data_IF_220071335754
#
_entry.id   IF_220071335754
#
_cell.length_a   1.000
_cell.length_b   1.000
_cell.length_c   1.000
_cell.angle_alpha   90.00
_cell.angle_beta   90.00
_cell.angle_gamma   90.00
#
_symmetry.space_group_name_H-M   'P 1'
#
loop_
_entity.id
_entity.type
_entity.pdbx_description
1 polymer ?
#
# COMPACT_ATOMS: atom_id res chain seq x y z
N UNK A 1 6.77 -20.55 14.63
CA UNK A 1 5.28 -20.24 15.14
C UNK A 1 5.18 -18.77 15.51
N UNK A 2 6.21 -17.77 15.35
CA UNK A 2 6.21 -16.66 15.41
C UNK A 2 6.12 -15.43 14.51
N UNK A 3 5.75 -16.27 13.37
CA UNK A 3 5.28 -15.37 12.04
C UNK A 3 4.11 -15.21 11.76
N UNK A 4 3.04 -15.70 12.34
CA UNK A 4 1.83 -16.09 12.06
C UNK A 4 1.01 -14.68 12.54
N UNK A 5 1.77 -14.68 13.63
CA UNK A 5 0.89 -13.40 14.83
C UNK A 5 1.31 -12.05 13.84
N UNK A 6 2.00 -11.53 13.22
CA UNK A 6 2.40 -10.54 12.14
C UNK A 6 1.55 -10.15 10.97
N UNK A 7 -0.03 -10.66 10.16
CA UNK A 7 -0.35 -10.70 9.72
C UNK A 7 -1.63 -9.92 9.83
N UNK A 8 -1.64 -9.07 9.30
CA UNK A 8 -3.69 -8.35 9.40
C UNK A 8 -3.17 -6.62 10.86
N UNK A 9 -2.12 -5.78 10.25
CA UNK A 9 -1.46 -4.90 11.39
C UNK A 9 -2.46 -3.55 11.28
N UNK A 10 -2.34 -2.74 12.24
CA UNK A 10 -2.79 -2.05 11.99
C UNK A 10 -2.08 -0.63 10.95
N UNK A 11 -2.82 -0.23 10.29
CA UNK A 11 -2.42 0.33 8.39
C UNK A 11 -2.71 1.62 8.87
N UNK A 12 -1.29 2.43 7.97
CA UNK A 12 -1.92 3.71 7.75
C UNK A 12 -3.23 4.42 7.53
N UNK A 13 -4.11 3.53 7.09
CA UNK A 13 -5.57 4.21 7.08
C UNK A 13 -5.86 4.32 8.29
N UNK A 14 -5.77 3.26 9.12
CA UNK A 14 -6.36 3.33 10.33
C UNK A 14 -5.51 4.82 11.13
N UNK A 15 -4.14 4.61 11.07
CA UNK A 15 -3.63 5.76 11.50
C UNK A 15 -3.55 7.27 11.20
N UNK A 16 -4.29 7.17 10.31
CA UNK A 16 -4.90 8.96 9.39
C UNK A 16 -6.16 8.82 10.01
N UNK A 17 -7.54 8.02 10.08
CA UNK A 17 -8.96 8.12 10.57
C UNK A 17 -9.06 7.46 11.55
N UNK A 18 -8.13 6.93 12.79
CA UNK A 18 -8.97 6.09 13.93
C UNK A 18 -9.16 6.59 14.85
N UNK A 19 -8.42 7.91 15.26
CA UNK A 19 -8.79 8.32 16.67
C UNK A 19 -9.80 9.12 16.45
N UNK A 20 -10.55 9.29 15.66
CA UNK A 20 -11.48 10.51 15.32
C UNK A 20 -12.82 10.20 14.20
N UNK A 21 -12.76 8.64 13.77
CA UNK A 21 -13.72 7.98 13.09
C UNK A 21 -13.89 9.06 11.92
N UNK A 22 -12.40 9.94 11.37
CA UNK A 22 -13.25 10.90 10.23
C UNK A 22 -13.72 10.25 9.29
N UNK A 23 -13.15 9.24 8.84
CA UNK A 23 -13.73 7.97 7.78
C UNK A 23 -15.15 8.25 7.20
N UNK A 24 -15.79 8.26 8.26
CA UNK A 24 -17.13 7.90 8.36
C UNK A 24 -18.08 8.94 7.87
N UNK A 25 -17.63 10.54 8.38
CA UNK A 25 -18.03 11.30 7.66
C UNK A 25 -17.46 12.44 6.90
N UNK A 26 -16.51 12.81 6.66
CA UNK A 26 -15.54 13.22 5.58
C UNK A 26 -15.57 12.66 4.47
N UNK A 27 -15.09 11.42 4.07
CA UNK A 27 -14.97 10.45 2.83
C UNK A 27 -16.29 10.65 2.09
N UNK A 28 -17.77 10.22 2.99
CA UNK A 28 -18.76 10.56 2.47
C UNK A 28 -19.28 11.65 1.71
N UNK A 29 -18.81 12.89 2.38
CA UNK A 29 -19.11 14.22 2.39
C UNK A 29 -18.48 14.70 0.81
N UNK A 30 -16.91 14.06 0.97
CA UNK A 30 -15.68 14.32 -0.34
C UNK A 30 -17.06 13.30 -1.97
N UNK A 31 -16.94 12.10 -1.68
CA UNK A 31 -18.39 11.54 -2.79
C UNK A 31 -19.17 12.54 -2.60
N UNK A 32 -19.96 12.76 -1.89
CA UNK A 32 -21.90 13.23 -2.13
C UNK A 32 -21.24 14.76 -3.10
N UNK A 33 -19.81 15.74 -2.70
CA UNK A 33 -19.76 16.99 -3.35
C UNK A 33 -19.30 16.40 -4.35
N UNK A 34 -18.37 15.59 -5.13
CA UNK A 34 -17.80 14.97 -6.43
C UNK A 34 -19.07 14.68 -7.39
N UNK A 35 -20.11 13.98 -6.82
CA UNK A 35 -21.12 13.41 -7.27
C UNK A 35 -22.51 14.90 -7.85
N UNK A 36 -22.34 15.84 -6.92
CA UNK A 36 -23.31 17.40 -7.08
C UNK A 36 -22.50 17.96 -8.12
N UNK A 37 -21.08 17.70 -8.17
CA UNK A 37 -20.49 18.77 -8.85
C UNK A 37 -20.08 17.78 -10.35
N UNK A 38 -20.53 16.63 -10.72
CA UNK A 38 -20.40 15.57 -11.91
C UNK A 38 -18.95 15.47 -11.93
N UNK A 39 -18.12 15.21 -11.05
CA UNK A 39 -16.61 15.50 -10.77
C UNK A 39 -15.95 14.39 -10.58
N UNK A 40 -15.32 13.64 -11.49
CA UNK A 40 -14.46 12.50 -11.60
C UNK A 40 -13.38 12.82 -10.22
N UNK A 41 -13.29 12.04 -9.17
CA UNK A 41 -12.21 11.72 -8.22
C UNK A 41 -10.92 10.76 -8.89
N UNK A 42 -11.02 10.48 -9.66
CA UNK A 42 -9.84 9.95 -10.28
C UNK A 42 -8.65 10.28 -10.63
N UNK A 43 -8.48 11.61 -10.63
CA UNK A 43 -7.59 11.71 -11.09
C UNK A 43 -7.16 12.49 -10.06
N UNK A 44 -5.83 12.73 -9.61
CA UNK A 44 -5.03 13.59 -8.79
C UNK A 44 -5.55 14.88 -8.44
N UNK A 45 -5.23 16.01 -9.76
CA UNK A 45 -5.14 17.14 -9.83
C UNK A 45 -7.17 17.21 -9.69
N UNK A 46 -7.89 16.80 -9.73
CA UNK A 46 -9.44 16.58 -9.68
C UNK A 46 -9.80 16.76 -7.78
N UNK A 47 -9.16 15.44 -7.68
CA UNK A 47 -9.37 15.51 -6.20
C UNK A 47 -8.91 16.57 -5.07
N UNK A 48 -7.48 16.73 -5.06
CA UNK A 48 -6.91 18.22 -4.64
C UNK A 48 -8.10 19.27 -4.93
N UNK A 49 -8.15 19.79 -5.81
CA UNK A 49 -9.19 20.67 -6.32
C UNK A 49 -10.92 20.50 -5.99
N UNK A 50 -11.06 19.38 -4.81
CA UNK A 50 -12.13 19.46 -3.89
C UNK A 50 -12.16 20.33 -2.59
N UNK A 51 -13.44 20.98 -2.26
CA UNK A 51 -13.63 21.81 -1.12
C UNK A 51 -13.81 20.84 0.22
N UNK A 52 -13.96 19.59 -0.12
CA UNK A 52 -13.79 18.97 1.28
C UNK A 52 -12.57 18.12 1.39
N UNK A 53 -11.81 17.93 0.51
CA UNK A 53 -10.50 17.44 0.50
C UNK A 53 -9.77 18.72 1.07
N UNK A 54 -9.46 19.41 0.45
CA UNK A 54 -8.85 21.04 0.89
C UNK A 54 -9.07 21.34 2.30
N UNK A 55 -10.64 20.80 2.94
CA UNK A 55 -11.08 21.21 4.28
C UNK A 55 -10.57 19.86 5.11
N UNK A 56 -10.30 18.70 4.38
CA UNK A 56 -9.55 18.19 5.66
C UNK A 56 -8.38 17.87 5.71
N UNK A 57 -7.69 18.10 4.29
CA UNK A 57 -5.81 18.06 4.79
C UNK A 57 -5.93 19.39 6.09
N UNK A 58 -6.45 20.52 5.77
CA UNK A 58 -6.11 21.67 6.38
C UNK A 58 -6.66 21.35 8.12
N UNK A 59 -7.35 19.89 8.62
CA UNK A 59 -7.60 19.54 9.92
C UNK A 59 -6.20 18.29 9.91
N UNK A 60 -6.19 17.71 8.96
CA UNK A 60 -5.05 16.53 9.35
C UNK A 60 -3.61 17.08 9.17
N UNK A 61 -3.14 18.51 8.65
CA UNK A 61 -2.01 18.91 8.47
C UNK A 61 -1.79 19.71 9.63
N UNK A 62 -0.76 19.53 10.61
CA UNK A 62 0.19 20.69 11.73
C UNK A 62 -0.22 21.89 10.83
N UNK A 63 -0.61 22.54 11.75
CA UNK A 63 0.02 24.25 11.12
C UNK A 63 1.94 25.14 11.25
N UNK A 64 2.52 24.20 11.82
CA UNK A 64 3.93 24.02 11.54
C UNK A 64 5.03 23.86 10.46
N UNK A 65 3.56 22.31 9.19
CA UNK A 65 4.43 21.87 8.85
C UNK A 65 4.62 22.07 6.99
N UNK A 66 6.02 22.12 6.33
CA UNK A 66 6.26 22.75 5.48
C UNK A 66 5.73 22.41 4.39
N UNK A 67 5.47 23.21 3.11
CA UNK A 67 4.69 23.68 1.99
C UNK A 67 4.93 21.48 1.19
N UNK A 68 6.19 21.18 1.26
CA UNK A 68 6.30 20.02 0.79
C UNK A 68 5.70 18.62 1.24
N UNK A 69 5.40 19.00 2.86
CA UNK A 69 4.63 17.66 3.74
C UNK A 69 2.94 17.64 3.11
N UNK A 70 2.68 18.89 2.63
CA UNK A 70 1.26 19.37 2.16
C UNK A 70 1.20 17.97 0.83
N UNK A 71 2.03 18.04 0.13
CA UNK A 71 1.84 17.12 -1.02
C UNK A 71 1.82 15.45 -0.59
N UNK A 72 2.63 15.38 0.82
CA UNK A 72 2.84 13.91 0.96
C UNK A 72 1.46 13.82 1.52
N UNK A 73 0.56 14.56 2.79
CA UNK A 73 -0.64 14.23 3.05
C UNK A 73 -2.01 14.11 2.06
N UNK A 74 -1.72 15.07 0.83
CA UNK A 74 -2.77 14.52 -0.23
C UNK A 74 -2.53 13.18 -0.87
N UNK A 75 -1.70 13.09 -0.91
CA UNK A 75 -1.01 11.74 -1.77
C UNK A 75 -1.51 10.39 -1.01
N UNK A 76 -1.20 10.66 0.56
CA UNK A 76 -2.14 9.96 1.62
C UNK A 76 -3.50 9.97 1.78
N UNK A 77 -4.21 10.48 1.35
CA UNK A 77 -5.25 11.30 1.34
C UNK A 77 -6.15 10.57 0.23
N UNK A 78 -5.36 10.89 -0.81
CA UNK A 78 -5.69 10.32 -2.55
C UNK A 78 -6.30 8.82 -2.83
N UNK A 79 -4.69 8.16 -1.97
CA UNK A 79 -4.91 6.41 -1.71
C UNK A 79 -5.71 6.21 -0.44
N UNK A 80 -6.10 6.78 0.46
CA UNK A 80 -6.88 6.41 1.53
C UNK A 80 -8.58 6.55 0.76
N UNK A 81 -8.53 7.79 0.08
CA UNK A 81 -10.12 8.02 0.09
C UNK A 81 -10.40 6.90 -0.86
N UNK A 82 -9.57 6.29 -2.13
CA UNK A 82 -9.97 4.95 -3.05
C UNK A 82 -9.62 3.80 -2.36
N UNK A 83 -8.75 3.72 -1.05
CA UNK A 83 -9.01 1.88 -0.51
C UNK A 83 -10.40 2.49 -0.15
N UNK A 84 -10.78 3.06 0.85
CA UNK A 84 -11.97 3.15 1.63
C UNK A 84 -13.04 3.40 0.22
N UNK A 85 -13.25 3.97 -0.74
CA UNK A 85 -14.25 3.46 -1.74
C UNK A 85 -14.56 2.33 -2.40
N UNK A 86 -13.17 1.46 -2.65
CA UNK A 86 -13.30 0.33 -2.69
C UNK A 86 -13.68 -0.87 -1.27
N UNK A 87 -14.10 -0.34 -0.52
CA UNK A 87 -14.24 -1.02 0.67
C UNK A 87 -13.33 -1.78 1.76
N UNK A 88 -11.76 -0.69 1.79
CA UNK A 88 -10.78 -1.16 2.68
C UNK A 88 -10.58 -2.65 2.38
N UNK A 89 -10.46 -2.72 0.97
CA UNK A 89 -9.40 -4.16 0.62
C UNK A 89 -8.16 -4.43 1.30
N UNK A 90 -8.03 -5.06 2.26
CA UNK A 90 -6.61 -5.32 2.70
C UNK A 90 -6.36 -6.81 2.39
N UNK A 91 -4.92 -6.91 1.75
CA UNK A 91 -4.30 -7.96 2.02
C UNK A 91 -2.76 -8.31 2.41
N UNK A 92 -3.11 -9.14 3.67
CA UNK A 92 -1.70 -9.51 4.34
C UNK A 92 -0.72 -10.93 3.78
N UNK A 93 0.09 -10.10 3.15
CA UNK A 93 1.23 -11.21 2.46
C UNK A 93 1.86 -12.12 3.48
N UNK A 94 1.92 -13.49 3.52
CA UNK A 94 2.81 -14.42 4.62
C UNK A 94 4.68 -13.84 3.60
N UNK A 95 5.47 -14.08 4.59
CA UNK A 95 6.90 -13.79 3.98
C UNK A 95 7.70 -14.70 3.49
N UNK A 96 6.92 -16.03 3.27
CA UNK A 96 7.31 -17.22 2.40
C UNK A 96 6.71 -16.65 0.96
N UNK A 97 5.43 -16.53 0.65
CA UNK A 97 4.70 -15.97 -0.42
C UNK A 97 5.98 -14.75 -1.09
N UNK A 98 6.12 -13.74 -0.09
CA UNK A 98 6.75 -12.76 -1.20
C UNK A 98 8.41 -13.22 -1.54
N UNK A 99 8.91 -14.09 -0.33
CA UNK A 99 10.36 -14.12 -0.73
C UNK A 99 10.35 -15.65 -1.81
N UNK A 100 9.08 -16.68 -2.17
CA UNK A 100 9.09 -16.94 -3.22
C UNK A 100 8.95 -16.23 -4.55
N UNK A 101 8.00 -15.59 -4.41
CA UNK A 101 7.86 -14.27 -5.77
C UNK A 101 8.98 -13.59 -6.04
N UNK A 102 9.74 -13.10 -5.46
CA UNK A 102 11.42 -12.79 -5.52
C UNK A 102 12.42 -13.39 -6.04
N UNK A 103 12.36 -14.87 -5.66
CA UNK A 103 13.33 -15.56 -5.98
C UNK A 103 12.74 -16.64 -7.16
N UNK A 104 11.45 -16.69 -7.61
CA UNK A 104 10.87 -17.19 -8.72
C UNK A 104 9.78 -15.97 -9.10
N UNK A 105 10.39 -15.26 -10.25
CA UNK A 105 9.53 -14.59 -11.04
C UNK A 105 8.78 -15.07 -12.06
N UNK A 106 7.41 -14.75 -11.63
CA UNK A 106 6.36 -15.08 -12.73
C UNK A 106 6.54 -14.53 -13.97
N UNK A 107 6.05 -15.35 -15.01
CA UNK A 107 5.88 -14.73 -16.44
C UNK A 107 4.69 -13.72 -16.26
N UNK A 108 4.94 -12.03 -16.26
CA UNK A 108 4.51 -10.65 -16.31
C UNK A 108 4.15 -10.92 -17.71
N UNK A 109 5.09 -11.24 -18.59
CA UNK A 109 4.88 -10.66 -19.99
C UNK A 109 3.39 -11.46 -20.98
N UNK A 110 3.26 -12.23 -20.24
CA UNK A 110 1.42 -13.30 -20.78
C UNK A 110 0.42 -12.53 -19.84
N UNK A 111 0.83 -12.16 -19.20
CA UNK A 111 -0.34 -12.26 -17.63
C UNK A 111 -0.57 -10.50 -18.27
N UNK A 112 -2.59 -10.13 -17.91
CA UNK A 112 -2.78 -8.95 -18.57
C UNK A 112 -2.99 -8.84 -17.26
N UNK A 113 -2.69 -6.94 -16.33
CA UNK A 113 -2.71 -6.84 -15.18
C UNK A 113 -3.77 -6.41 -14.79
N UNK A 114 -4.06 -7.34 -13.45
CA UNK A 114 -5.64 -7.28 -12.69
C UNK A 114 -5.35 -7.22 -11.36
N UNK A 115 -6.19 -6.61 -10.32
CA UNK A 115 -6.77 -7.00 -8.99
C UNK A 115 -8.26 -7.50 -8.61
N UNK A 116 -8.37 -7.87 -7.56
CA UNK A 116 -9.53 -8.17 -7.08
C UNK A 116 -10.28 -6.89 -7.31
N UNK A 117 -9.89 -5.60 -6.40
CA UNK A 117 -10.64 -4.30 -6.48
C UNK A 117 -9.85 -3.32 -6.95
N UNK A 118 -10.13 -2.19 -7.45
CA UNK A 118 -9.83 -0.91 -7.95
C UNK A 118 -8.71 -0.02 -7.36
N UNK A 119 -8.58 -0.42 -6.06
CA UNK A 119 -8.20 -0.02 -5.15
C UNK A 119 -8.12 -0.63 -3.51
N UNK A 120 -6.38 -1.41 -3.28
CA UNK A 120 -6.33 -1.66 -2.52
C UNK A 120 -4.75 -1.87 -1.40
N UNK A 121 -5.09 -2.33 -0.32
CA UNK A 121 -3.86 -2.30 0.84
C UNK A 121 -2.89 -3.33 0.58
N UNK A 122 -1.86 -4.00 0.36
CA UNK A 122 -1.23 -4.96 0.67
C UNK A 122 -0.22 -4.33 1.46
N UNK A 123 0.02 -4.95 2.89
CA UNK A 123 0.60 -5.30 3.83
C UNK A 123 2.21 -6.45 3.49
N UNK A 124 2.88 -5.92 3.51
CA UNK A 124 4.74 -6.73 3.48
C UNK A 124 4.59 -7.09 5.13
N UNK A 125 4.99 -8.11 4.70
CA UNK A 125 6.00 -8.75 6.06
C UNK A 125 6.96 -7.81 6.92
N UNK A 126 7.10 -7.88 7.86
CA UNK A 126 7.57 -6.91 8.41
C UNK A 126 9.35 -6.69 8.72
N UNK A 127 10.00 -5.50 8.48
CA UNK A 127 11.28 -5.47 8.35
C UNK A 127 11.84 -6.38 7.35
N UNK A 128 11.27 -6.80 6.09
CA UNK A 128 11.32 -7.44 4.89
C UNK A 128 11.73 -6.68 3.67
N UNK A 129 11.42 -5.82 3.42
CA UNK A 129 11.93 -4.89 2.72
C UNK A 129 12.08 -3.68 3.33
N UNK A 130 13.09 -2.50 2.82
CA UNK A 130 13.25 -1.45 3.60
C UNK A 130 13.66 -0.68 2.03
N UNK A 131 13.44 0.54 2.47
CA UNK A 131 13.14 1.88 1.45
C UNK A 131 13.40 3.23 1.74
N UNK A 132 14.68 4.42 1.48
CA UNK A 132 14.50 5.48 1.85
C UNK A 132 13.39 6.09 0.69
N UNK A 133 12.55 6.93 1.29
CA UNK A 133 11.78 7.99 0.78
C UNK A 133 12.62 9.20 -0.32
N UNK A 134 13.92 9.42 0.30
CA UNK A 134 14.85 10.26 -0.85
C UNK A 134 16.29 9.76 -0.76
N UNK A 135 16.47 9.87 -2.01
CA UNK A 135 18.32 9.49 -1.79
C UNK A 135 19.02 10.14 -0.99
N UNK A 136 19.63 9.22 -0.16
CA UNK A 136 20.98 9.60 0.91
C UNK A 136 20.09 9.73 2.80
N UNK A 137 18.88 9.22 2.44
CA UNK A 137 18.42 9.20 3.91
C UNK A 137 18.20 7.74 4.27
N UNK A 138 18.38 7.84 5.71
CA UNK A 138 18.84 6.33 6.22
C UNK A 138 17.18 5.24 5.71
N UNK A 139 17.55 4.29 5.45
CA UNK A 139 16.35 3.28 4.99
C UNK A 139 15.35 3.07 6.06
N UNK A 140 13.89 2.73 5.88
CA UNK A 140 13.09 2.71 6.54
C UNK A 140 12.43 1.12 6.14
N UNK A 141 11.94 0.99 7.05
CA UNK A 141 11.25 -0.69 7.01
C UNK A 141 9.92 -0.10 6.18
N UNK A 142 9.53 -1.13 5.19
CA UNK A 142 8.07 -0.62 4.12
C UNK A 142 7.43 -1.66 4.89
N UNK A 143 6.24 -1.06 5.13
CA UNK A 143 5.03 -1.83 5.94
C UNK A 143 4.22 -2.27 4.76
N UNK A 144 3.78 -1.70 3.93
CA UNK A 144 2.98 -1.90 2.51
C UNK A 144 2.68 -0.82 1.57
N UNK A 145 1.92 -0.99 0.40
CA UNK A 145 1.78 -0.27 -0.39
C UNK A 145 0.16 -0.38 -0.42
N UNK A 146 -0.51 1.18 -0.38
CA UNK A 146 -1.82 1.41 -1.45
C UNK A 146 -1.31 1.00 -3.24
N UNK A 147 -2.16 0.20 -3.60
CA UNK A 147 -1.77 -0.06 -4.70
C UNK A 147 -3.90 0.57 -5.78
N UNK A 148 -3.66 1.35 -6.55
CA UNK A 148 -5.15 1.51 -7.26
C UNK A 148 -4.43 1.68 -8.71
N UNK A 149 -5.26 0.56 -8.89
CA UNK A 149 -5.38 0.69 -10.94
C UNK A 149 -6.18 1.63 -11.76
N UNK A 150 -5.59 2.17 -12.71
CA UNK A 150 -6.24 3.34 -13.40
C UNK A 150 -7.68 2.32 -13.99
N UNK A 151 -8.83 3.55 -14.28
CA UNK A 151 -10.19 2.90 -14.55
C UNK A 151 -10.33 2.01 -15.80
N UNK A 152 -9.44 2.37 -17.10
CA UNK A 152 -9.28 1.59 -17.79
C UNK A 152 -9.48 0.19 -18.08
N UNK A 153 -10.03 -0.40 -19.19
CA UNK A 153 -10.29 -1.79 -19.14
C UNK A 153 -9.48 -2.47 -20.67
N UNK A 154 -8.54 -2.86 -20.81
CA UNK A 154 -7.77 -3.39 -19.54
C UNK A 154 -6.98 -1.55 -18.63
N UNK A 155 -6.82 -1.87 -17.11
CA UNK A 155 -5.77 -0.26 -16.68
C UNK A 155 -4.27 -0.63 -17.44
N UNK A 156 -4.64 1.27 -18.10
CA UNK A 156 -3.02 1.56 -18.67
C UNK A 156 -2.02 1.87 -17.53
N UNK A 157 -2.33 2.36 -15.93
CA UNK A 157 -1.59 2.68 -15.32
C UNK A 157 -1.79 2.27 -13.26
N UNK A 158 -1.46 2.90 -12.67
CA UNK A 158 -1.01 2.18 -11.47
C UNK A 158 -0.50 3.55 -10.81
N UNK A 159 -1.52 3.91 -9.72
CA UNK A 159 -1.19 4.91 -8.85
C UNK A 159 -0.40 4.13 -7.72
N UNK A 160 0.84 4.18 -6.73
CA UNK A 160 1.22 3.25 -5.51
C UNK A 160 1.60 4.01 -4.80
N UNK A 161 1.62 4.09 -3.78
CA UNK A 161 1.84 4.89 -2.13
C UNK A 161 2.65 3.92 -1.55
N UNK A 162 3.86 3.76 -1.17
CA UNK A 162 4.74 3.51 -0.31
C UNK A 162 4.37 3.66 1.07
N UNK A 163 3.83 2.61 1.80
CA UNK A 163 4.29 3.41 3.43
C UNK A 163 5.39 2.41 4.26
N UNK A 164 6.32 3.32 5.11
CA UNK A 164 7.46 3.31 5.27
C UNK A 164 7.68 4.00 7.07
N UNK A 165 8.11 2.98 7.80
CA UNK A 165 8.34 3.03 9.28
C UNK A 165 7.44 3.50 10.35
N UNK A 166 6.55 2.82 10.35
CA UNK A 166 5.59 2.87 11.27
C UNK A 166 5.69 2.40 12.59
N UNK A 167 6.55 2.91 13.31
CA UNK A 167 7.16 2.33 14.78
C UNK A 167 6.45 3.01 15.84
N UNK A 168 5.91 2.43 16.62
CA UNK A 168 5.76 2.60 18.00
C UNK A 168 5.78 4.10 19.14
N UNK A 169 7.22 4.56 18.68
CA UNK A 169 8.03 5.39 19.38
C UNK A 169 8.12 6.82 18.22
N UNK A 170 7.53 6.72 17.26
CA UNK A 170 7.22 7.84 16.29
C UNK A 170 5.79 7.94 15.74
N UNK A 171 5.29 8.92 16.04
CA UNK A 171 4.00 9.75 15.96
C UNK A 171 4.04 9.82 14.14
N UNK A 172 3.17 8.86 12.99
CA UNK A 172 3.02 8.83 12.12
C UNK A 172 4.29 7.61 10.62
N UNK A 173 4.33 8.04 10.06
CA UNK A 173 4.95 7.50 8.99
C UNK A 173 5.50 8.37 7.27
N UNK A 174 6.56 7.58 7.16
CA UNK A 174 7.07 7.87 5.95
C UNK A 174 6.52 7.10 4.64
N UNK A 175 6.49 8.65 3.49
CA UNK A 175 5.61 7.93 2.58
C UNK A 175 6.52 8.15 0.87
N UNK A 176 6.54 7.24 -0.22
CA UNK A 176 6.79 7.94 -1.09
C UNK A 176 5.45 7.00 -2.32
N UNK A 177 5.48 8.16 -3.33
CA UNK A 177 4.19 8.04 -3.90
C UNK A 177 4.24 8.12 -5.21
N UNK A 178 4.41 7.58 -6.49
CA UNK A 178 4.58 7.76 -7.95
C UNK A 178 3.08 6.58 -8.63
N UNK A 179 2.86 7.51 -9.90
CA UNK A 179 2.14 6.64 -11.23
C UNK A 179 3.55 6.31 -11.97
N UNK A 180 2.97 5.06 -12.27
CA UNK A 180 3.73 4.38 -13.78
C UNK A 180 3.04 3.76 -14.48
N UNK A 181 2.99 3.64 -15.75
CA UNK A 181 2.83 2.92 -16.95
C UNK A 181 2.46 1.60 -16.62
N UNK A 182 1.08 0.85 -17.27
CA UNK A 182 1.60 -0.57 -17.38
C UNK A 182 1.96 -0.63 -18.95
N UNK A 183 1.72 -0.25 -19.97
CA UNK A 183 2.04 -0.58 -21.13
C UNK A 183 3.74 -1.25 -21.48
N UNK A 184 4.59 -0.70 -20.61
CA UNK A 184 5.71 -0.74 -20.52
C UNK A 184 6.19 -2.03 -19.42
N UNK A 185 5.25 -2.93 -18.80
CA UNK A 185 5.54 -4.07 -17.72
C UNK A 185 5.73 -5.01 -18.27
N UNK A 186 5.57 -5.51 -19.59
CA UNK A 186 6.17 -6.90 -20.29
C UNK A 186 7.77 -6.53 -20.61
N UNK A 187 8.32 -5.35 -20.75
CA UNK A 187 9.44 -4.76 -21.05
C UNK A 187 10.44 -4.42 -19.39
N UNK A 188 9.69 -4.61 -18.62
CA UNK A 188 10.81 -4.57 -16.58
C UNK A 188 11.46 -5.73 -16.55
N UNK A 189 12.27 -5.45 -17.19
CA UNK A 189 14.02 -6.52 -16.85
C UNK A 189 14.28 -5.22 -16.13
N UNK A 190 14.74 -5.74 -14.39
CA UNK A 190 15.57 -4.80 -13.26
C UNK A 190 16.44 -5.99 -13.15
N UNK A 191 17.75 -6.60 -13.46
CA UNK A 191 19.11 -6.92 -13.00
C UNK A 191 19.07 -6.46 -11.44
N UNK A 192 19.12 -7.66 -10.75
CA UNK A 192 19.31 -7.34 -9.00
C UNK A 192 18.54 -6.49 -8.98
N UNK A 193 17.01 -6.66 -9.17
CA UNK A 193 15.98 -6.09 -8.52
C UNK A 193 15.69 -6.53 -6.71
N UNK A 194 15.35 -5.84 -6.04
CA UNK A 194 15.47 -6.61 -4.03
C UNK A 194 16.79 -6.69 -4.07
N UNK A 195 17.94 -6.53 -4.41
CA UNK A 195 19.12 -6.98 -4.05
C UNK A 195 19.13 -5.34 -2.63
N UNK A 196 19.96 -5.57 -1.77
CA UNK A 196 20.05 -4.85 -0.77
C UNK A 196 21.39 -4.74 -0.32
N UNK A 197 22.01 -3.41 -0.29
CA UNK A 197 23.23 -2.53 -0.17
C UNK A 197 23.54 -2.28 1.30
N UNK A 198 22.59 -2.45 2.32
CA UNK A 198 22.67 -2.79 3.51
C UNK A 198 23.25 -4.14 4.55
N UNK A 199 24.10 -2.98 5.45
CA UNK A 199 25.36 -4.33 6.20
C UNK A 199 24.39 -5.57 6.53
N UNK A 200 24.79 -6.64 6.46
CA UNK A 200 24.14 -7.73 6.74
C UNK A 200 22.80 -7.57 6.51
N UNK A 201 22.64 -7.25 5.65
CA UNK A 201 21.09 -7.96 4.74
C UNK A 201 21.21 -9.26 3.92
N UNK A 202 21.95 -9.45 3.59
CA UNK A 202 22.23 -11.06 3.06
C UNK A 202 22.03 -12.18 4.58
N UNK A 203 22.29 -12.22 5.66
CA UNK A 203 22.34 -12.81 6.47
C UNK A 203 21.13 -12.82 7.11
N UNK A 204 20.55 -11.61 7.55
CA UNK A 204 19.15 -11.37 7.56
C UNK A 204 17.96 -11.91 6.24
N UNK A 205 18.48 -11.70 5.18
CA UNK A 205 17.58 -12.47 4.03
C UNK A 205 16.54 -11.25 4.05
N UNK A 206 17.14 -9.76 4.27
CA UNK A 206 16.09 -8.98 3.94
C UNK A 206 16.26 -7.98 2.89
N UNK A 207 15.61 -7.14 1.59
CA UNK A 207 15.53 -6.83 0.39
C UNK A 207 15.43 -5.34 0.84
N UNK A 208 15.88 -4.58 -0.82
CA UNK A 208 15.27 -3.42 -0.86
C UNK A 208 14.67 -2.83 -1.75
N UNK A 209 13.77 -1.77 -1.73
CA UNK A 209 13.30 -1.03 -2.64
C UNK A 209 13.90 0.08 -3.05
N UNK A 210 14.53 0.51 -3.86
CA UNK A 210 15.68 1.49 -3.96
C UNK A 210 14.94 2.48 -5.39
N UNK A 211 13.89 1.46 -6.10
CA UNK A 211 13.67 2.45 -7.56
C UNK A 211 11.98 2.42 -7.56
N UNK A 212 11.39 3.00 -8.00
CA UNK A 212 9.80 3.12 -8.34
C UNK A 212 9.57 2.09 -9.39
N UNK A 213 10.28 1.65 -10.34
CA UNK A 213 10.81 0.24 -10.84
C UNK A 213 10.19 -1.03 -9.82
N UNK A 214 11.08 -1.22 -9.16
CA UNK A 214 11.32 -2.43 -8.23
C UNK A 214 9.61 -2.24 -7.48
N UNK A 215 9.37 -1.27 -6.95
CA UNK A 215 7.96 -1.19 -6.44
C UNK A 215 7.16 -1.90 -7.37
N UNK A 216 7.22 -1.05 -8.32
CA UNK A 216 5.91 -1.93 -9.76
C UNK A 216 6.58 -3.10 -9.44
N UNK A 217 7.38 -3.49 -9.87
CA UNK A 217 7.56 -4.95 -10.36
C UNK A 217 7.62 -6.13 -9.01
N UNK A 218 7.14 -5.36 -8.00
CA UNK A 218 6.96 -6.22 -6.89
C UNK A 218 5.30 -6.11 -6.76
N UNK A 219 4.64 -5.12 -6.71
CA UNK A 219 3.25 -5.16 -7.18
C UNK A 219 2.68 -5.80 -7.95
N UNK A 220 3.47 -5.94 -9.07
CA UNK A 220 2.87 -6.72 -10.10
C UNK A 220 3.03 -8.06 -10.06
N UNK A 221 4.22 -8.41 -9.06
CA UNK A 221 3.96 -10.17 -8.96
C UNK A 221 3.09 -10.26 -7.74
N UNK A 222 2.75 -9.45 -6.58
CA UNK A 222 2.02 -9.61 -5.94
C UNK A 222 0.36 -9.57 -6.18
N UNK A 223 0.00 -8.84 -7.21
CA UNK A 223 -1.13 -8.82 -8.05
C UNK A 223 -1.71 -9.94 -9.04
N UNK A 224 -0.44 -10.61 -9.87
CA UNK A 224 -0.42 -11.37 -10.48
C UNK A 224 -0.66 -13.15 -9.05
N UNK A 225 -0.14 -13.37 -7.79
CA UNK A 225 -0.54 -14.01 -7.40
C UNK A 225 -1.50 -14.00 -6.76
N UNK A 226 -2.25 -12.83 -6.42
CA UNK A 226 -3.71 -12.67 -6.12
C UNK A 226 -4.59 -13.49 -7.21
N UNK A 227 -4.37 -13.03 -8.08
CA UNK A 227 -5.25 -13.37 -9.38
C UNK A 227 -5.44 -15.20 -9.94
N UNK A 228 -3.71 -15.84 -9.58
CA UNK A 228 -3.59 -16.71 -10.02
C UNK A 228 -4.00 -17.85 -9.27
N UNK A 229 -4.02 -17.64 -7.69
CA UNK A 229 -3.73 -18.38 -6.74
C UNK A 229 -5.30 -17.83 -5.92
N UNK A 230 -6.48 -18.01 -6.10
CA UNK A 230 -7.39 -17.50 -5.81
C UNK A 230 -7.63 -18.08 -4.49
N UNK A 231 -7.37 -19.10 -4.20
CA UNK A 231 -7.68 -19.56 -3.03
C UNK A 231 -6.41 -19.98 -2.11
N UNK A 232 -5.35 -19.29 -2.27
CA UNK A 232 -4.54 -18.41 -1.13
C UNK A 232 -4.58 -17.60 -0.42
N UNK A 233 -6.11 -16.96 -0.35
CA UNK A 233 -6.41 -15.77 0.51
C UNK A 233 -7.65 -16.48 1.50
N UNK A 234 -6.67 -16.37 2.30
CA UNK A 234 -8.07 -16.97 3.86
C UNK A 234 -8.54 -15.19 4.54
N UNK A 235 -9.80 -15.77 4.55
CA UNK A 235 -10.76 -13.80 5.19
C UNK A 235 -10.65 -14.51 6.41
N UNK A 236 -9.85 -13.46 7.15
CA UNK A 236 -9.73 -12.71 8.69
C UNK A 236 -10.87 -11.72 9.42
N UNK A 237 -11.60 -11.74 10.12
CA UNK A 237 -12.26 -10.97 10.92
C UNK A 237 -11.45 -9.67 11.17
N UNK A 238 -11.80 -8.53 11.13
CA UNK A 238 -11.21 -7.15 11.81
C UNK A 238 -11.67 -7.54 13.67
N UNK A 239 -10.42 -7.12 13.93
CA UNK A 239 -10.22 -6.99 15.54
C UNK A 239 -10.77 -5.18 16.02
N UNK A 240 -12.08 -5.22 16.08
CA UNK A 240 -12.96 -4.26 16.16
C UNK A 240 -12.93 -3.15 17.26
N UNK A 241 -12.61 -4.48 18.33
CA UNK A 241 -12.59 -4.00 19.60
C UNK A 241 -11.17 -3.61 20.12
N UNK A 242 -10.45 -4.02 19.30
CA UNK A 242 -8.60 -3.27 19.37
C UNK A 242 -8.95 -1.34 19.37
N UNK A 243 -8.85 -0.96 20.13
CA UNK A 243 -9.17 0.21 20.29
C UNK A 243 -7.52 0.81 20.04
N UNK A 244 -6.76 1.61 19.42
CA UNK A 244 -6.00 1.88 19.30
C UNK A 244 -4.87 2.34 20.36
N UNK A 245 -5.29 1.83 21.47
CA UNK A 245 -4.15 2.13 22.99
C UNK A 245 -2.92 2.95 23.11
N UNK A 246 -2.48 1.94 21.88
CA UNK A 246 -1.15 2.85 21.74
C UNK A 246 -0.76 2.91 20.17
N UNK A 247 0.01 3.77 19.52
CA UNK A 247 0.62 3.68 18.28
C UNK A 247 1.48 2.23 18.02
N UNK A 248 1.56 1.58 17.29
CA UNK A 248 2.34 0.78 17.01
C UNK A 248 2.23 -1.00 16.47
N UNK A 249 3.63 -1.40 16.36
CA UNK A 249 3.90 -2.48 15.26
C UNK A 249 2.61 -3.85 15.89
N UNK A 250 1.79 -3.72 17.62
CA UNK A 250 1.48 -5.41 17.63
C UNK A 250 -0.06 -5.00 17.46
N UNK A 251 -0.49 -4.26 17.29
CA UNK A 251 -1.99 -3.69 17.08
C UNK A 251 -2.82 -4.28 15.70
N UNK A 252 -3.62 -5.31 16.37
CA UNK A 252 -4.10 -5.59 15.25
C UNK A 252 -5.01 -4.65 14.34
N UNK A 253 -4.91 -4.54 12.93
CA UNK A 253 -6.38 -3.89 12.29
C UNK A 253 -7.86 -4.25 12.47
N UNK A 254 -8.39 -4.02 12.61
CA UNK A 254 -9.84 -3.24 12.83
C UNK A 254 -10.70 -3.66 11.84
N UNK A 255 -10.15 -3.46 10.57
CA UNK A 255 -10.21 -4.02 8.90
C UNK A 255 -10.82 -5.54 8.75
N UNK A 256 -11.20 -5.97 8.26
CA UNK A 256 -11.28 -7.23 7.74
C UNK A 256 -10.33 -7.36 6.75
N UNK A 257 -9.46 -8.51 6.64
CA UNK A 257 -8.56 -8.67 5.73
C UNK A 257 -8.32 -10.12 5.47
N UNK A 258 -7.68 -10.34 4.44
CA UNK A 258 -7.00 -11.69 3.46
C UNK A 258 -5.59 -11.92 3.98
N UNK A 259 -5.38 -13.01 4.58
CA UNK A 259 -4.40 -13.26 4.66
C UNK A 259 -3.49 -14.24 3.69
N UNK A 260 -3.07 -13.70 2.99
CA UNK A 260 -2.18 -14.42 1.42
C UNK A 260 -0.99 -15.47 1.83
N UNK A 261 -1.11 -16.79 1.86
CA UNK A 261 -0.21 -17.94 2.41
C UNK A 261 0.44 -18.47 0.90
N UNK A 262 1.36 -18.96 0.92
CA UNK A 262 2.16 -19.95 0.00
C UNK A 262 1.62 -21.36 0.35
N UNK A 263 0.40 -21.36 -1.16
CA UNK A 263 0.24 -22.67 -1.69
C UNK A 263 0.89 -23.19 -3.45
N UNK A 264 1.30 -24.46 -2.73
CA UNK A 264 2.17 -24.83 -4.15
C UNK A 264 2.45 -24.64 -5.53
N UNK A 265 3.35 -23.66 -6.10
CA UNK A 265 2.94 -23.28 -7.51
C UNK A 265 3.60 -24.63 -8.18
N UNK A 266 2.22 -25.09 -9.42
CA UNK A 266 2.59 -25.67 -10.38
C UNK A 266 3.42 -24.84 -10.98
N UNK A 267 4.70 -25.14 -11.65
CA UNK A 267 5.71 -24.19 -12.53
C UNK A 267 4.77 -23.82 -13.68
N UNK A 268 4.16 -23.08 -14.37
CA UNK A 268 3.72 -21.87 -14.94
C UNK A 268 4.83 -21.59 -16.26
#
# INVERSE_FOLDING_TARGET
MAAEASLGRYTPYELMFGAERLAEHELPAIAEEARRRGITLSRRDHFAGSEGVGRLLRRLVPETLEPTALESYLDILFHCYHFWDAGCPLYAFAADVVRDLVAIAPDLGSWNPRAPHPSLYVELPRNLFWAAVTEGEPPEPVEGLFVRLGPDQPPTGVDLLIALGMRPDRPGFSVAAFTASLEQTAELKEPGAFESEIPGADLAGIYSLQRPSEALLLTLRLLWYLDVYPDAKETVPGAADAAPQAYGYDVPTALDHHRVRLIGRSRG
#
